data_IF_835288908723
#
_entry.id   IF_835288908723
#
_cell.length_a   1.000
_cell.length_b   1.000
_cell.length_c   1.000
_cell.angle_alpha   90.00
_cell.angle_beta   90.00
_cell.angle_gamma   90.00
#
_symmetry.space_group_name_H-M   'P 1'
#
loop_
_entity.id
_entity.type
_entity.pdbx_description
1 polymer ?
#
# COMPACT_ATOMS: atom_id res chain seq x y z
N UNK A 1 -19.86 -4.32 19.72
CA UNK A 1 -19.94 -2.65 18.51
C UNK A 1 -18.64 -3.44 18.12
N UNK A 2 -18.81 -2.65 16.17
CA UNK A 2 -17.88 -2.91 15.58
C UNK A 2 -16.53 -2.69 15.55
N UNK A 3 -15.55 -3.32 15.86
CA UNK A 3 -14.12 -2.35 16.02
C UNK A 3 -13.92 -1.49 14.52
N UNK A 4 -12.87 -0.69 14.64
CA UNK A 4 -12.79 0.35 13.32
C UNK A 4 -11.55 -0.38 13.10
N UNK A 5 -11.24 -0.31 11.56
CA UNK A 5 -9.97 -0.97 10.82
C UNK A 5 -8.76 -0.19 11.19
N UNK A 6 -8.38 0.82 11.82
CA UNK A 6 -7.41 0.86 12.64
C UNK A 6 -7.56 1.53 13.91
N UNK A 7 -7.45 0.64 14.95
CA UNK A 7 -7.53 0.68 16.49
C UNK A 7 -5.90 0.94 16.91
N UNK A 8 -5.49 2.12 17.14
CA UNK A 8 -4.55 2.01 17.67
C UNK A 8 -4.61 2.51 19.57
N UNK A 9 -4.63 1.66 20.14
CA UNK A 9 -4.74 1.55 21.44
C UNK A 9 -3.39 1.62 22.25
N UNK A 10 -2.44 1.61 21.58
CA UNK A 10 -0.83 1.95 22.00
C UNK A 10 -0.60 3.04 22.17
N UNK A 11 -1.71 4.23 21.07
CA UNK A 11 -0.93 5.73 20.97
C UNK A 11 0.40 5.93 19.94
N UNK A 12 0.54 4.97 19.13
CA UNK A 12 2.12 4.54 17.80
C UNK A 12 2.14 5.72 16.99
N UNK A 13 0.71 6.29 16.31
CA UNK A 13 0.60 7.22 15.02
C UNK A 13 -0.14 7.96 15.18
N UNK A 14 0.35 8.93 15.37
CA UNK A 14 -0.87 9.85 15.50
C UNK A 14 -0.77 11.12 14.02
N UNK A 15 -2.17 12.11 14.25
CA UNK A 15 -2.59 13.29 13.73
C UNK A 15 -2.46 12.44 12.56
N UNK A 16 -2.50 12.92 11.11
CA UNK A 16 -2.66 12.45 9.58
C UNK A 16 -2.46 11.33 9.44
N UNK A 17 -1.25 10.95 9.92
CA UNK A 17 -0.66 9.73 9.77
C UNK A 17 -1.50 7.95 10.09
N UNK A 18 -2.42 8.67 10.96
CA UNK A 18 -3.75 7.61 11.49
C UNK A 18 -4.66 8.05 10.57
N UNK A 19 -5.30 8.76 10.15
CA UNK A 19 -5.76 8.84 9.22
C UNK A 19 -5.90 8.18 7.71
N UNK A 20 -4.23 8.51 7.19
CA UNK A 20 -3.76 7.91 6.24
C UNK A 20 -3.80 6.44 6.04
N UNK A 21 -3.61 5.77 7.51
CA UNK A 21 -4.21 4.10 8.03
C UNK A 21 -5.28 3.69 7.85
N UNK A 22 -5.95 4.67 8.48
CA UNK A 22 -7.10 4.05 8.54
C UNK A 22 -7.48 3.98 6.76
N UNK A 23 -7.75 4.98 5.96
CA UNK A 23 -8.19 4.77 4.84
C UNK A 23 -7.74 4.04 4.15
N UNK A 24 -6.01 3.66 4.18
CA UNK A 24 -5.57 2.59 3.08
C UNK A 24 -6.36 1.23 3.66
N UNK A 25 -6.46 0.50 4.91
CA UNK A 25 -7.31 -0.26 5.09
C UNK A 25 -8.90 -0.42 4.67
N UNK A 26 -9.50 0.93 4.65
CA UNK A 26 -10.65 0.91 4.14
C UNK A 26 -11.20 0.60 3.08
N UNK A 27 -10.15 1.65 1.93
CA UNK A 27 -10.08 1.14 0.47
C UNK A 27 -10.01 -0.25 0.31
N UNK A 28 -9.06 -1.27 0.94
CA UNK A 28 -8.56 -2.41 0.50
C UNK A 28 -10.17 -3.22 1.18
N UNK A 29 -11.10 -3.04 2.09
CA UNK A 29 -11.66 -3.48 2.63
C UNK A 29 -13.24 -3.22 1.63
N UNK A 30 -13.36 -2.14 1.18
CA UNK A 30 -14.48 -1.97 0.20
C UNK A 30 -14.62 -2.58 -1.36
N UNK A 31 -13.05 -2.43 -1.72
CA UNK A 31 -12.87 -2.62 -2.85
C UNK A 31 -13.05 -4.25 -2.70
N UNK A 32 -12.58 -5.25 -2.02
CA UNK A 32 -12.59 -6.92 -1.73
C UNK A 32 -13.77 -7.32 -1.04
N UNK A 33 -14.12 -6.56 -0.23
CA UNK A 33 -15.60 -6.87 0.53
C UNK A 33 -15.12 -7.82 1.41
N UNK A 34 -14.02 -7.48 2.45
CA UNK A 34 -13.49 -8.11 3.64
C UNK A 34 -13.05 -7.42 3.91
N UNK A 35 -12.47 -7.74 5.55
CA UNK A 35 -12.27 -6.96 6.98
C UNK A 35 -10.75 -7.33 7.01
N UNK A 36 -9.68 -5.94 7.10
CA UNK A 36 -8.31 -6.75 7.56
C UNK A 36 -7.45 -5.42 8.26
N UNK A 37 -8.82 -5.42 9.59
CA UNK A 37 -8.20 -4.48 10.89
C UNK A 37 -6.61 -4.36 10.94
N UNK A 38 -6.28 -3.61 11.62
CA UNK A 38 -5.18 -3.63 12.34
C UNK A 38 -5.16 -3.11 14.01
N UNK A 39 -5.16 -3.73 15.19
CA UNK A 39 -5.02 -3.17 16.26
C UNK A 39 -3.53 -3.05 16.99
N UNK A 40 -3.01 -2.35 17.89
CA UNK A 40 -2.21 -1.97 18.75
C UNK A 40 -2.36 -1.64 19.79
N UNK A 41 -2.00 -2.28 20.73
CA UNK A 41 -2.17 -2.36 22.27
C UNK A 41 -1.11 -1.88 23.24
N UNK A 42 -0.94 -1.44 24.10
CA UNK A 42 0.46 -1.27 25.18
C UNK A 42 0.55 -2.68 25.50
N UNK A 43 -0.53 -3.38 25.89
CA UNK A 43 -0.09 -4.53 26.32
C UNK A 43 -1.18 -5.91 26.00
N UNK A 44 -1.23 -7.28 25.59
CA UNK A 44 -2.57 -7.78 25.66
C UNK A 44 -2.99 -8.66 27.31
N UNK A 45 -2.01 -7.78 27.86
CA UNK A 45 -2.29 -8.65 29.41
C UNK A 45 -2.03 -9.67 30.03
N UNK A 46 -1.06 -10.72 29.80
CA UNK A 46 -0.63 -11.57 30.19
C UNK A 46 -1.58 -12.90 29.02
N UNK A 47 -2.39 -12.80 28.18
CA UNK A 47 -2.84 -12.89 26.93
C UNK A 47 -1.92 -13.89 26.06
N UNK A 48 -2.08 -14.68 25.29
CA UNK A 48 -1.09 -14.93 24.22
C UNK A 48 -1.43 -14.28 23.29
N UNK A 49 -0.71 -13.46 22.31
CA UNK A 49 -1.02 -12.57 21.42
C UNK A 49 -1.90 -13.17 20.28
N UNK A 50 -1.47 -14.60 19.63
CA UNK A 50 -2.11 -15.57 19.24
C UNK A 50 -3.94 -15.36 19.42
N UNK A 51 -4.24 -15.86 20.93
CA UNK A 51 -5.46 -16.07 21.19
C UNK A 51 -6.43 -14.54 21.55
N UNK A 52 -5.68 -13.57 21.90
CA UNK A 52 -6.14 -11.92 21.82
C UNK A 52 -6.41 -12.11 20.26
N UNK A 53 -5.68 -12.35 19.43
CA UNK A 53 -6.01 -11.47 17.80
C UNK A 53 -7.06 -12.43 17.49
N UNK A 54 -7.58 -13.89 17.83
CA UNK A 54 -8.22 -15.16 17.60
C UNK A 54 -9.58 -14.86 18.14
N UNK A 55 -9.23 -13.52 19.36
CA UNK A 55 -10.65 -13.55 20.20
C UNK A 55 -11.22 -12.17 19.74
N UNK A 56 -10.46 -11.23 19.01
CA UNK A 56 -10.53 -9.82 18.49
C UNK A 56 -11.52 -10.60 17.20
N UNK A 57 -10.93 -11.52 16.27
CA UNK A 57 -11.50 -12.18 15.19
C UNK A 57 -12.93 -12.57 15.16
N UNK A 58 -13.10 -13.47 16.20
CA UNK A 58 -14.34 -13.64 17.09
C UNK A 58 -15.59 -13.11 17.49
N UNK A 59 -15.10 -11.48 17.87
CA UNK A 59 -15.96 -11.04 18.16
C UNK A 59 -16.41 -9.63 17.87
N UNK A 60 -15.27 -9.18 17.30
CA UNK A 60 -15.26 -7.43 16.86
C UNK A 60 -14.56 -7.14 15.52
N UNK A 61 -13.97 -7.73 15.22
CA UNK A 61 -13.29 -8.01 13.35
C UNK A 61 -14.21 -9.51 12.91
N UNK A 62 -15.26 -8.59 12.42
CA UNK A 62 -16.19 -9.36 11.86
C UNK A 62 -17.19 -8.13 10.31
N UNK A 63 -17.23 -8.28 9.42
CA UNK A 63 -18.27 -7.87 8.68
C UNK A 63 -17.38 -7.97 7.04
N UNK A 64 -16.91 -8.75 6.96
CA UNK A 64 -16.29 -9.56 5.22
C UNK A 64 -16.76 -9.92 5.39
N UNK A 65 -17.77 -9.87 4.15
CA UNK A 65 -18.34 -11.08 3.61
C UNK A 65 -17.68 -12.14 2.91
N UNK A 66 -16.50 -12.04 2.44
CA UNK A 66 -15.57 -12.65 1.68
C UNK A 66 -14.38 -13.12 2.74
N UNK A 67 -14.11 -12.74 3.53
CA UNK A 67 -13.02 -12.53 4.87
C UNK A 67 -12.49 -12.35 5.85
N UNK A 68 -11.65 -12.14 6.82
CA UNK A 68 -11.72 -11.65 8.08
C UNK A 68 -10.38 -11.86 8.39
N UNK A 69 -9.66 -10.63 8.68
CA UNK A 69 -8.01 -10.75 9.31
C UNK A 69 -7.65 -9.24 10.37
N UNK A 70 -6.93 -10.06 11.01
CA UNK A 70 -6.54 -8.74 12.23
C UNK A 70 -4.95 -9.09 12.40
N UNK A 71 -4.55 -7.68 11.73
CA UNK A 71 -2.77 -7.49 12.87
C UNK A 71 -3.13 -6.97 13.93
N UNK A 72 -2.31 -7.80 15.03
CA UNK A 72 -2.38 -6.95 16.36
C UNK A 72 -0.93 -6.72 16.70
N UNK A 73 -0.50 -5.66 17.39
CA UNK A 73 1.17 -5.41 17.76
C UNK A 73 0.36 -5.34 19.25
N UNK A 74 1.61 -6.10 20.05
CA UNK A 74 1.98 -5.94 21.84
C UNK A 74 2.99 -4.96 21.66
N UNK A 75 3.03 -3.47 22.18
CA UNK A 75 4.14 -2.75 22.41
C UNK A 75 4.97 -2.90 23.25
N UNK A 76 4.50 -4.34 24.64
CA UNK A 76 5.26 -4.21 25.81
C UNK A 76 6.11 -5.30 25.22
N UNK A 77 5.77 -6.71 24.55
CA UNK A 77 6.59 -7.57 24.33
C UNK A 77 7.33 -7.40 23.21
N UNK A 78 6.79 -6.12 22.30
CA UNK A 78 7.05 -5.95 20.52
C UNK A 78 6.79 -7.20 20.15
N UNK A 79 5.90 -7.88 20.00
CA UNK A 79 5.01 -8.87 19.41
C UNK A 79 4.02 -8.70 18.45
N UNK A 80 3.70 -9.01 17.36
CA UNK A 80 2.48 -9.24 16.55
C UNK A 80 1.92 -10.86 16.08
N UNK A 81 1.32 -10.41 15.79
CA UNK A 81 0.19 -11.70 15.48
C UNK A 81 -0.89 -11.61 14.00
N UNK A 82 -0.91 -12.04 13.36
CA UNK A 82 -1.86 -12.14 12.44
C UNK A 82 -2.83 -13.00 12.39
N UNK A 83 -4.21 -12.91 12.82
CA UNK A 83 -5.21 -14.13 12.56
C UNK A 83 -6.19 -13.98 11.60
N UNK A 84 -6.80 -14.86 11.04
CA UNK A 84 -7.38 -14.82 10.00
C UNK A 84 -8.53 -16.05 9.77
N UNK A 85 -9.54 -15.55 9.33
CA UNK A 85 -11.13 -17.04 9.45
C UNK A 85 -10.64 -18.25 8.47
N UNK A 86 -11.47 -18.70 8.25
CA UNK A 86 -11.30 -19.63 7.29
C UNK A 86 -11.54 -19.41 5.79
N UNK A 87 -11.80 -17.91 5.14
CA UNK A 87 -12.38 -17.46 4.03
C UNK A 87 -10.83 -16.32 3.62
N UNK A 88 -10.68 -15.78 4.50
CA UNK A 88 -9.14 -14.89 4.34
C UNK A 88 -7.99 -16.04 4.63
N UNK A 89 -8.15 -17.31 5.08
CA UNK A 89 -6.99 -18.08 4.95
C UNK A 89 -7.14 -18.85 3.80
N UNK A 90 -8.19 -19.16 2.55
CA UNK A 90 -7.82 -19.62 1.19
C UNK A 90 -7.55 -18.52 0.23
N UNK A 91 -7.29 -17.21 1.06
CA UNK A 91 -6.81 -15.96 -0.05
C UNK A 91 -5.58 -15.84 0.17
N UNK A 92 -5.54 -15.83 1.46
CA UNK A 92 -4.21 -15.22 2.50
C UNK A 92 -3.44 -16.59 2.99
N UNK A 93 -2.83 -17.73 2.65
CA UNK A 93 -2.47 -18.51 3.12
C UNK A 93 -1.67 -18.98 4.00
N UNK A 94 -1.40 -19.57 5.69
CA UNK A 94 -0.78 -19.66 6.34
C UNK A 94 0.56 -19.43 6.15
N UNK A 95 0.92 -20.64 5.47
CA UNK A 95 2.61 -20.80 4.76
C UNK A 95 2.92 -19.33 3.93
N UNK A 96 3.02 -18.98 2.79
CA UNK A 96 3.19 -18.25 1.65
C UNK A 96 2.66 -17.16 1.69
N UNK A 97 0.88 -16.87 1.85
CA UNK A 97 0.64 -15.37 2.42
C UNK A 97 0.83 -14.74 3.37
N UNK A 98 0.76 -15.57 4.67
CA UNK A 98 1.55 -14.98 6.09
C UNK A 98 3.11 -14.50 5.94
N UNK A 99 3.38 -15.24 5.01
CA UNK A 99 5.50 -14.56 5.17
C UNK A 99 5.29 -13.41 4.05
N UNK A 100 4.37 -13.60 2.97
CA UNK A 100 4.33 -12.26 1.74
C UNK A 100 4.23 -11.42 2.56
N UNK A 101 2.82 -11.16 3.86
CA UNK A 101 2.66 -10.18 4.80
C UNK A 101 3.73 -9.56 5.18
N UNK A 102 4.23 -10.89 6.27
CA UNK A 102 5.35 -10.54 7.11
C UNK A 102 6.50 -9.52 6.35
N UNK A 103 7.01 -10.04 5.35
CA UNK A 103 8.25 -9.80 4.41
C UNK A 103 7.63 -8.59 3.83
N UNK A 104 6.61 -7.85 3.82
CA UNK A 104 6.27 -6.85 3.43
C UNK A 104 6.11 -5.24 4.70
N UNK A 105 6.03 -5.87 6.05
CA UNK A 105 5.86 -4.48 6.68
C UNK A 105 6.50 -4.73 7.87
N UNK A 106 7.64 -6.24 8.76
CA UNK A 106 8.28 -6.38 9.81
C UNK A 106 9.36 -5.63 9.78
N UNK A 107 10.05 -5.36 8.49
CA UNK A 107 11.14 -4.19 8.78
C UNK A 107 10.80 -2.83 9.15
N UNK A 108 9.95 -2.58 8.49
CA UNK A 108 9.15 -1.21 9.09
C UNK A 108 9.20 -0.81 10.40
N UNK A 109 7.98 -1.55 10.80
CA UNK A 109 8.00 -2.00 12.37
C UNK A 109 9.14 -2.02 13.19
N UNK A 110 9.98 -2.99 12.58
CA UNK A 110 11.75 -3.16 13.58
C UNK A 110 12.30 -1.31 14.01
N UNK A 111 11.93 -0.90 12.75
CA UNK A 111 12.61 0.52 12.17
C UNK A 111 11.77 1.94 13.36
N UNK A 112 10.68 1.48 13.48
CA UNK A 112 9.73 2.22 13.93
C UNK A 112 8.81 3.21 13.05
N UNK A 113 8.71 3.08 11.75
CA UNK A 113 7.94 3.59 11.02
C UNK A 113 6.35 2.67 10.85
N UNK A 114 5.73 2.80 11.69
CA UNK A 114 4.12 2.07 12.38
C UNK A 114 3.45 2.76 11.18
N UNK A 115 3.31 3.73 10.60
CA UNK A 115 2.10 4.55 9.66
C UNK A 115 2.35 3.88 8.14
N UNK A 116 3.79 3.31 7.57
CA UNK A 116 4.80 3.03 7.04
C UNK A 116 3.97 1.26 6.70
N UNK A 117 4.52 0.66 7.92
CA UNK A 117 4.23 -0.76 8.12
C UNK A 117 2.65 -0.99 7.86
N UNK A 118 1.77 -0.20 8.50
CA UNK A 118 0.32 -0.62 8.43
C UNK A 118 -0.01 -0.34 6.89
N UNK A 119 0.37 0.41 6.31
CA UNK A 119 0.33 0.60 4.95
C UNK A 119 0.79 -0.50 3.72
N UNK A 120 1.58 -0.61 4.60
CA UNK A 120 2.78 -2.05 3.70
C UNK A 120 1.65 -3.38 3.38
N UNK A 121 1.41 -3.46 5.08
CA UNK A 121 0.36 -4.38 4.90
C UNK A 121 -0.99 -4.53 4.38
N UNK A 122 -2.06 -3.18 4.20
CA UNK A 122 -2.70 -2.84 3.71
C UNK A 122 -2.51 -3.29 1.97
N UNK A 123 -1.48 -2.87 1.54
CA UNK A 123 -0.87 -3.01 -0.18
C UNK A 123 -0.89 -4.00 -0.02
N UNK A 124 -0.20 -5.28 0.11
CA UNK A 124 0.24 -6.68 0.66
C UNK A 124 -1.34 -7.25 0.42
N UNK A 125 -2.01 -7.17 1.68
CA UNK A 125 -3.58 -7.58 1.48
C UNK A 125 -4.14 -7.36 0.35
N UNK A 126 -4.82 -6.60 -0.07
CA UNK A 126 -4.77 -6.37 -1.99
C UNK A 126 -3.93 -6.75 -2.81
N UNK A 127 -3.38 -6.66 -2.97
CA UNK A 127 -2.48 -7.88 -4.23
C UNK A 127 -2.87 -9.16 -3.74
N UNK A 128 -2.47 -10.14 -2.62
CA UNK A 128 -2.88 -11.14 -2.41
C UNK A 128 -4.29 -11.74 -2.90
N UNK A 129 -5.00 -10.49 -2.10
CA UNK A 129 -6.75 -11.02 -2.67
C UNK A 129 -6.92 -10.29 -4.26
N UNK A 130 -6.46 -9.86 -4.61
CA UNK A 130 -6.68 -9.42 -6.40
C UNK A 130 -6.26 -10.16 -7.00
N UNK A 131 -5.00 -11.29 -6.06
CA UNK A 131 -4.31 -12.40 -7.27
C UNK A 131 -5.50 -13.74 -7.09
N UNK A 132 -6.01 -13.96 -6.05
CA UNK A 132 -7.10 -14.79 -6.07
C UNK A 132 -8.00 -14.43 -6.47
N UNK A 133 -8.76 -13.12 -6.71
CA UNK A 133 -10.24 -13.04 -7.52
C UNK A 133 -9.64 -13.28 -8.54
N UNK A 134 -8.44 -12.74 -9.36
CA UNK A 134 -8.39 -13.18 -10.77
C UNK A 134 -8.10 -13.89 -11.10
N UNK A 135 -6.88 -14.98 -10.17
CA UNK A 135 -6.69 -16.80 -10.60
C UNK A 135 -7.34 -17.99 -10.25
N UNK A 136 -8.30 -17.69 -8.80
CA UNK A 136 -9.40 -18.73 -8.33
C UNK A 136 -8.31 -19.11 -7.75
N UNK A 137 -7.21 -19.26 -7.46
CA UNK A 137 -6.05 -19.72 -6.09
C UNK A 137 -4.98 -18.59 -5.47
N UNK A 138 -5.20 -19.16 -3.87
CA UNK A 138 -3.45 -18.25 -3.01
C UNK A 138 -2.39 -17.93 -4.35
N UNK A 139 -2.01 -16.73 -4.52
CA UNK A 139 -0.53 -17.06 -4.81
C UNK A 139 0.59 -17.64 -4.04
N UNK A 140 1.59 -18.08 -5.26
CA UNK A 140 2.27 -19.28 -4.91
C UNK A 140 3.56 -18.33 -5.77
N UNK A 141 4.90 -18.06 -5.26
CA UNK A 141 5.72 -17.50 -6.18
C UNK A 141 6.50 -18.85 -6.68
N UNK A 142 6.45 -19.86 -6.74
CA UNK A 142 6.63 -20.66 -7.79
C UNK A 142 5.87 -21.30 -8.44
N UNK A 143 4.51 -20.62 -8.75
CA UNK A 143 3.41 -20.77 -9.98
C UNK A 143 4.09 -19.72 -11.02
N UNK A 144 4.96 -18.73 -10.98
CA UNK A 144 5.89 -17.34 -11.45
C UNK A 144 5.94 -17.89 -12.90
N UNK A 145 5.40 -18.73 -13.92
CA UNK A 145 5.31 -18.52 -15.43
C UNK A 145 3.47 -18.06 -16.07
N UNK A 146 2.87 -17.61 -14.94
CA UNK A 146 1.68 -16.85 -15.53
C UNK A 146 2.26 -15.55 -15.86
N UNK A 147 2.29 -14.99 -17.20
CA UNK A 147 1.83 -13.73 -17.72
C UNK A 147 0.87 -12.67 -17.32
N UNK A 148 0.35 -13.17 -16.52
CA UNK A 148 -0.80 -12.69 -15.69
C UNK A 148 -0.51 -11.55 -14.73
N UNK A 149 0.36 -12.34 -13.98
CA UNK A 149 1.16 -11.22 -12.59
C UNK A 149 2.04 -10.35 -13.14
N UNK A 150 2.15 -10.26 -14.44
CA UNK A 150 2.87 -8.74 -15.24
C UNK A 150 1.51 -7.71 -15.35
N UNK A 151 0.75 -8.12 -15.65
CA UNK A 151 -0.96 -7.28 -15.74
C UNK A 151 -1.00 -7.01 -14.12
N UNK A 152 -0.87 -7.33 -12.78
CA UNK A 152 -0.65 -7.05 -11.75
C UNK A 152 -0.15 -6.25 -11.31
N UNK A 153 1.32 -6.09 -11.56
CA UNK A 153 2.06 -5.05 -11.59
C UNK A 153 2.48 -3.72 -11.99
N UNK A 154 1.64 -3.94 -13.53
CA UNK A 154 1.37 -2.52 -14.38
C UNK A 154 0.16 -2.02 -14.03
N UNK A 155 -0.58 -2.69 -13.18
CA UNK A 155 -1.46 -1.76 -12.71
C UNK A 155 -1.38 -0.64 -11.73
N UNK A 156 -0.26 -1.39 -10.71
CA UNK A 156 -0.21 -0.94 -9.41
C UNK A 156 1.16 0.15 -9.92
N UNK A 157 1.92 0.02 -10.69
CA UNK A 157 2.56 1.25 -11.67
C UNK A 157 1.65 2.05 -12.04
N UNK A 158 1.39 1.92 -12.73
CA UNK A 158 0.26 2.86 -13.57
C UNK A 158 -0.47 3.66 -12.18
N UNK A 159 -1.10 3.27 -11.16
CA UNK A 159 -1.11 3.81 -9.94
C UNK A 159 -0.07 4.65 -9.68
N UNK A 160 1.05 4.32 -9.36
CA UNK A 160 2.23 5.21 -9.05
C UNK A 160 2.74 6.58 -9.85
N UNK A 161 2.46 5.72 -11.64
CA UNK A 161 3.21 6.81 -12.67
C UNK A 161 1.96 8.08 -12.52
N UNK A 162 0.96 7.80 -12.06
CA UNK A 162 -0.06 8.87 -12.05
C UNK A 162 0.26 9.67 -11.26
N UNK A 163 0.54 9.20 -9.84
CA UNK A 163 1.20 10.31 -8.74
C UNK A 163 2.58 11.00 -9.15
N UNK A 164 3.34 10.17 -9.74
CA UNK A 164 5.06 10.95 -10.17
C UNK A 164 4.61 11.91 -11.78
N UNK A 165 3.34 11.48 -12.25
CA UNK A 165 3.70 12.20 -13.78
C UNK A 165 2.82 13.77 -12.74
N UNK A 166 1.49 13.53 -11.82
CA UNK A 166 1.57 15.15 -11.58
C UNK A 166 2.30 15.58 -10.60
N UNK A 167 3.04 14.73 -9.79
CA UNK A 167 4.45 15.83 -8.94
C UNK A 167 5.43 16.08 -9.80
N UNK A 168 5.96 15.26 -11.42
CA UNK A 168 7.18 16.29 -12.35
C UNK A 168 6.42 17.18 -13.18
N UNK A 169 4.60 17.21 -13.74
CA UNK A 169 4.29 18.53 -14.13
C UNK A 169 3.65 19.86 -13.30
N UNK A 170 4.32 19.01 -11.78
CA UNK A 170 3.73 20.41 -10.52
C UNK A 170 5.44 21.45 -10.58
N UNK A 171 6.51 20.60 -10.84
CA UNK A 171 7.53 21.24 -10.81
C UNK A 171 8.32 21.59 -12.31
N UNK A 172 7.33 21.10 -13.05
CA UNK A 172 7.81 21.37 -14.52
C UNK A 172 7.32 22.80 -15.01
N UNK A 173 6.37 23.41 -14.28
CA UNK A 173 5.46 24.60 -14.37
C UNK A 173 6.59 26.02 -14.29
N UNK A 174 7.95 26.01 -14.24
CA UNK A 174 8.44 26.59 -13.70
C UNK A 174 9.54 27.03 -14.87
N UNK A 175 9.25 26.52 -16.40
CA UNK A 175 9.64 26.89 -17.12
C UNK A 175 9.13 28.24 -17.75
N UNK A 176 9.61 29.53 -17.10
CA UNK A 176 9.04 30.53 -18.36
C UNK A 176 8.95 30.28 -19.91
N UNK A 177 7.93 30.63 -20.36
CA UNK A 177 7.73 30.38 -22.06
C UNK A 177 9.53 31.49 -22.79
N UNK A 178 10.11 30.34 -23.73
CA UNK A 178 11.25 30.74 -24.18
C UNK A 178 10.89 32.16 -25.07
N UNK A 179 11.64 33.08 -24.22
CA UNK A 179 11.87 34.48 -25.21
C UNK A 179 12.13 33.87 -26.79
N UNK A 180 11.08 34.58 -27.75
CA UNK A 180 11.18 34.38 -28.70
C UNK A 180 12.01 34.38 -29.37
N UNK A 181 12.95 34.09 -30.38
CA UNK A 181 14.98 34.36 -30.63
C UNK A 181 14.50 35.77 -31.44
N UNK A 182 13.34 36.26 -32.10
CA UNK A 182 12.82 37.29 -32.69
C UNK A 182 13.70 38.79 -31.77
N UNK A 183 14.13 38.66 -30.18
CA UNK A 183 14.82 39.39 -29.73
C UNK A 183 16.24 39.67 -30.14
N UNK A 184 16.50 38.55 -30.68
CA UNK A 184 18.11 38.18 -31.12
C UNK A 184 18.20 39.10 -32.47
N UNK A 185 17.11 38.85 -33.31
CA UNK A 185 17.44 39.49 -34.58
C UNK A 185 17.40 41.28 -34.90
N UNK A 186 18.64 41.35 -34.56
CA UNK A 186 18.47 42.78 -34.79
C UNK A 186 18.52 43.11 -36.33
N UNK A 187 17.52 43.88 -37.25
CA UNK A 187 17.02 43.61 -38.33
C UNK A 187 18.12 44.47 -39.07
N UNK A 188 18.78 45.23 -38.70
CA UNK A 188 20.28 46.25 -39.43
C UNK A 188 21.20 44.95 -40.02
N UNK A 189 21.41 43.84 -38.88
CA UNK A 189 22.83 43.75 -39.28
C UNK A 189 22.73 42.35 -40.26
N UNK A 190 21.22 41.70 -41.14
CA UNK A 190 22.08 40.84 -41.94
C UNK A 190 21.80 41.91 -43.42
N UNK A 191 23.24 42.20 -44.06
CA UNK A 191 23.96 42.80 -45.01
C UNK A 191 24.01 41.48 -45.92
N UNK A 192 23.29 40.62 -46.56
CA UNK A 192 23.77 39.65 -47.04
C UNK A 192 25.18 40.02 -48.38
N UNK A 193 26.51 40.24 -47.84
CA UNK A 193 27.55 40.55 -48.78
C UNK A 193 27.87 39.12 -49.33
N UNK A 194 27.58 38.84 -50.77
CA UNK A 194 28.54 37.79 -51.96
C UNK A 194 27.70 36.50 -52.03
N UNK A 195 27.22 36.82 -52.70
CA UNK A 195 26.65 35.55 -54.13
C UNK A 195 27.71 35.66 -54.70
N UNK A 196 28.42 34.62 -54.55
CA UNK A 196 29.46 33.57 -55.31
C UNK A 196 28.90 32.50 -55.80
N UNK A 197 28.13 32.85 -56.82
CA UNK A 197 28.22 31.65 -57.87
C UNK A 197 29.95 30.88 -58.35
N UNK A 198 29.57 29.26 -57.83
CA UNK A 198 30.51 27.93 -58.90
C UNK A 198 29.83 26.98 -58.36
#
# INVERSE_FOLDING_TARGET
AEMPSFHDGADIVKGEAAAEVKNALEAVEKKHNVRIAVVTQPSVKGMKIGDYADKLLGTVIKGGEKGNMVLVLDMQERDWYIATDPKMKAMITNDIGIKLMKDAFVSKLSAGNYAEAFKAYAEKADFLISYYEKEGKAYDPDDQFSFLGLGIAAVLSLLGAFGVRNYLIGTMSNVAPGVNASHYLDKDSFAVTGENDY
#
